data_IF_598257765995
#
_entry.id   IF_598257765995
#
_cell.length_a   1.000
_cell.length_b   1.000
_cell.length_c   1.000
_cell.angle_alpha   90.00
_cell.angle_beta   90.00
_cell.angle_gamma   90.00
#
_symmetry.space_group_name_H-M   'P 1'
#
loop_
_entity.id
_entity.type
_entity.pdbx_description
1 polymer ?
#
# COMPACT_ATOMS: atom_id res chain seq x y z
N UNK A 1 -46.41 24.11 7.49
CA UNK A 1 -45.23 24.77 6.46
C UNK A 1 -44.82 25.00 7.30
N UNK A 2 -43.42 24.72 7.69
CA UNK A 2 -42.20 25.70 8.51
C UNK A 2 -40.94 25.71 7.50
N UNK A 3 -40.72 26.93 7.82
CA UNK A 3 -39.22 27.04 7.15
C UNK A 3 -37.92 27.22 8.19
N UNK A 4 -37.17 25.93 7.77
CA UNK A 4 -35.93 25.53 8.65
C UNK A 4 -34.78 26.36 7.40
N UNK A 5 -33.74 27.20 8.57
CA UNK A 5 -32.86 28.06 7.70
C UNK A 5 -31.73 27.24 7.71
N UNK A 6 -31.46 27.70 5.99
CA UNK A 6 -29.58 26.77 5.38
C UNK A 6 -28.89 27.84 5.67
N UNK A 7 -28.11 27.10 7.02
CA UNK A 7 -27.08 28.09 7.80
C UNK A 7 -26.19 26.75 8.68
N UNK A 8 -25.95 25.91 8.49
CA UNK A 8 -25.26 24.84 9.14
C UNK A 8 -24.23 24.04 8.74
N UNK A 9 -23.96 24.51 7.46
CA UNK A 9 -22.92 23.70 6.20
C UNK A 9 -21.38 24.49 6.93
N UNK A 10 -21.33 24.38 7.83
CA UNK A 10 -19.43 24.92 7.96
C UNK A 10 -19.11 23.97 8.67
N UNK A 11 -18.27 23.68 7.28
CA UNK A 11 -17.65 22.35 7.07
C UNK A 11 -16.39 22.25 8.36
N UNK A 12 -16.44 21.19 9.49
CA UNK A 12 -15.74 21.16 9.99
C UNK A 12 -14.59 21.02 9.68
N UNK A 13 -13.39 21.94 9.45
CA UNK A 13 -11.91 21.13 8.68
C UNK A 13 -11.39 20.99 10.28
N UNK A 14 -10.83 19.53 9.91
CA UNK A 14 -10.04 18.78 11.36
C UNK A 14 -9.25 19.76 12.29
N UNK A 15 -9.24 19.94 13.27
CA UNK A 15 -7.74 20.65 13.88
C UNK A 15 -6.54 20.34 13.60
N UNK A 16 -6.07 19.39 13.07
CA UNK A 16 -4.87 19.19 12.73
C UNK A 16 -4.35 19.88 11.15
N UNK A 17 -5.48 20.36 10.87
CA UNK A 17 -5.03 20.92 9.40
C UNK A 17 -5.49 22.48 9.79
N UNK A 18 -5.81 23.16 11.03
CA UNK A 18 -5.51 24.35 11.11
C UNK A 18 -4.08 24.63 11.89
N UNK A 19 -3.82 23.71 12.39
CA UNK A 19 -2.58 23.86 13.16
C UNK A 19 -1.45 23.83 12.65
N UNK A 20 -1.73 22.72 11.34
CA UNK A 20 -0.49 22.58 10.34
C UNK A 20 -0.33 23.94 9.50
N UNK A 21 -1.40 24.87 9.34
CA UNK A 21 -1.40 25.85 8.79
C UNK A 21 -0.65 26.95 9.41
N UNK A 22 -0.80 27.02 10.77
CA UNK A 22 -0.48 27.95 11.40
C UNK A 22 1.14 27.66 11.86
N UNK A 23 1.68 26.22 11.78
CA UNK A 23 3.16 26.54 12.00
C UNK A 23 3.79 26.41 10.75
N UNK A 24 3.15 25.71 10.05
CA UNK A 24 4.20 26.38 8.87
C UNK A 24 4.37 27.23 8.16
N UNK A 25 3.12 28.61 8.63
CA UNK A 25 3.17 30.11 8.70
C UNK A 25 3.94 30.25 9.47
N UNK A 26 4.41 29.75 10.73
CA UNK A 26 5.47 30.16 11.94
C UNK A 26 6.55 29.70 11.26
N UNK A 27 7.21 28.42 10.23
CA UNK A 27 8.13 28.27 10.38
C UNK A 27 8.57 29.23 9.39
N UNK A 28 7.91 28.97 8.27
CA UNK A 28 8.49 30.48 7.10
C UNK A 28 8.69 31.60 7.07
N UNK A 29 8.26 32.42 8.55
CA UNK A 29 8.42 33.37 8.92
C UNK A 29 9.63 33.81 9.59
N UNK A 30 9.82 32.47 10.36
CA UNK A 30 11.42 32.27 10.96
C UNK A 30 12.09 31.93 10.25
N UNK A 31 11.93 30.90 8.99
CA UNK A 31 13.01 30.81 8.06
C UNK A 31 13.16 32.05 6.90
N UNK A 32 12.79 32.55 6.95
CA UNK A 32 12.43 33.56 5.79
C UNK A 32 13.47 34.96 6.68
N UNK A 33 13.13 35.07 7.66
CA UNK A 33 13.89 36.29 8.83
C UNK A 33 15.40 35.53 8.77
N UNK A 34 15.57 34.05 9.23
CA UNK A 34 17.01 33.34 9.52
C UNK A 34 18.01 33.72 8.13
N UNK A 35 17.17 33.52 7.37
CA UNK A 35 17.87 33.76 5.64
C UNK A 35 18.49 35.15 5.21
N UNK A 36 17.20 36.04 5.57
CA UNK A 36 17.11 37.62 5.35
C UNK A 36 18.72 38.10 6.26
N UNK A 37 18.44 37.55 7.90
CA UNK A 37 20.15 38.15 8.69
C UNK A 37 21.11 37.35 8.05
N UNK A 38 20.75 36.67 7.59
CA UNK A 38 22.64 36.31 7.23
C UNK A 38 22.98 36.50 5.85
N UNK A 39 22.28 37.48 4.95
CA UNK A 39 22.50 38.00 4.40
C UNK A 39 22.80 39.52 4.20
N UNK A 40 22.31 40.23 5.39
CA UNK A 40 22.53 41.27 5.92
C UNK A 40 24.04 41.17 6.57
N UNK A 41 25.01 40.84 6.47
CA UNK A 41 26.45 41.55 6.61
C UNK A 41 26.95 42.80 6.13
N UNK A 42 27.50 43.48 6.79
CA UNK A 42 27.55 44.93 6.24
C UNK A 42 28.58 45.30 4.99
N UNK A 43 28.40 45.56 4.44
CA UNK A 43 29.08 46.60 3.13
C UNK A 43 30.57 47.57 3.95
N UNK A 44 31.24 46.92 3.57
CA UNK A 44 32.93 48.14 3.76
C UNK A 44 32.73 49.20 3.30
N UNK A 45 33.13 49.67 4.22
CA UNK A 45 33.72 51.45 3.55
C UNK A 45 34.78 51.43 2.40
N UNK A 46 34.55 52.19 1.67
CA UNK A 46 36.04 52.41 0.55
C UNK A 46 37.19 52.39 1.25
N UNK A 47 38.45 52.46 0.27
CA UNK A 47 39.56 51.82 0.24
C UNK A 47 40.41 50.82 0.65
N UNK A 48 40.74 49.71 -0.07
CA UNK A 48 41.90 49.65 -0.17
C UNK A 48 42.46 48.91 -1.61
N UNK A 49 43.41 48.82 -2.54
CA UNK A 49 43.48 48.59 -3.96
C UNK A 49 44.13 47.16 -3.68
N UNK A 50 43.53 46.04 -4.02
CA UNK A 50 44.58 44.86 -4.34
C UNK A 50 43.35 43.80 -5.37
N UNK A 51 44.08 43.39 -6.66
CA UNK A 51 43.40 42.82 -7.92
C UNK A 51 42.71 41.40 -7.84
N UNK A 52 41.79 41.56 -8.39
CA UNK A 52 41.88 40.17 -9.46
C UNK A 52 41.27 38.58 -9.13
N UNK A 53 40.66 38.44 -7.86
CA UNK A 53 40.03 37.30 -7.76
C UNK A 53 38.54 36.89 -8.08
N UNK A 54 37.49 36.78 -9.45
CA UNK A 54 36.56 36.56 -9.74
C UNK A 54 36.04 35.28 -9.14
N UNK A 55 36.04 35.06 -7.84
CA UNK A 55 35.77 33.60 -7.03
C UNK A 55 34.32 33.66 -6.96
N UNK A 56 33.40 33.46 -7.76
CA UNK A 56 32.34 33.66 -7.56
C UNK A 56 32.22 32.50 -6.42
N UNK A 57 31.26 32.91 -5.07
CA UNK A 57 30.97 32.45 -4.24
C UNK A 57 29.24 32.47 -4.10
N UNK A 58 29.18 31.22 -5.26
CA UNK A 58 27.60 30.94 -5.31
C UNK A 58 27.44 30.14 -4.07
N UNK A 59 26.48 30.37 -3.49
CA UNK A 59 26.41 30.58 -1.67
C UNK A 59 26.28 28.47 -1.80
N UNK A 60 27.50 28.29 -0.92
CA UNK A 60 27.47 26.96 -0.73
C UNK A 60 26.22 26.58 0.35
N UNK A 61 25.84 25.42 -0.45
CA UNK A 61 24.57 24.70 0.54
C UNK A 61 25.42 23.87 1.05
N UNK A 62 26.00 24.12 2.48
CA UNK A 62 26.41 23.20 2.92
C UNK A 62 25.39 21.74 3.04
N UNK A 63 25.73 20.98 3.22
CA UNK A 63 25.48 19.54 3.55
C UNK A 63 24.05 19.73 4.08
N UNK A 64 22.82 19.15 3.35
CA UNK A 64 21.72 19.05 3.76
C UNK A 64 21.32 17.79 4.40
N UNK A 65 22.24 16.71 4.18
CA UNK A 65 22.93 15.50 4.49
C UNK A 65 23.52 14.84 5.64
N UNK A 66 23.70 16.08 6.23
CA UNK A 66 24.11 15.88 8.07
C UNK A 66 23.11 16.06 8.91
N UNK A 67 22.06 16.52 8.84
CA UNK A 67 20.81 16.16 10.18
C UNK A 67 20.55 14.83 10.08
N UNK A 68 20.66 14.28 11.47
CA UNK A 68 20.38 12.59 11.33
C UNK A 68 19.97 12.49 12.47
N UNK A 69 18.61 12.47 12.86
CA UNK A 69 17.92 12.01 13.94
C UNK A 69 18.14 10.41 14.37
N UNK A 70 18.68 10.36 15.69
CA UNK A 70 18.78 9.10 16.09
C UNK A 70 18.11 7.86 16.31
N UNK A 71 16.90 8.22 15.97
CA UNK A 71 15.68 7.08 16.37
C UNK A 71 14.77 6.98 15.22
N UNK A 72 15.18 7.86 14.01
CA UNK A 72 14.74 7.77 12.61
C UNK A 72 15.74 6.05 11.71
N UNK A 73 15.41 6.06 10.39
CA UNK A 73 15.78 5.00 9.88
C UNK A 73 17.20 5.61 9.02
N UNK A 74 18.62 5.07 9.41
CA UNK A 74 19.47 5.48 8.72
C UNK A 74 19.26 5.29 6.85
N UNK A 75 19.32 6.60 6.70
CA UNK A 75 19.24 7.08 4.94
C UNK A 75 20.10 6.21 4.33
N UNK A 76 20.05 6.37 3.34
CA UNK A 76 21.19 5.51 2.36
C UNK A 76 20.40 5.52 1.35
N UNK A 77 21.84 6.53 0.27
CA UNK A 77 21.37 7.08 -1.08
C UNK A 77 20.80 6.09 -1.87
N UNK A 78 19.96 6.57 -2.30
CA UNK A 78 19.35 5.39 -3.95
C UNK A 78 20.08 5.56 -5.07
N UNK A 79 21.08 6.60 -4.86
CA UNK A 79 22.37 6.93 -5.75
C UNK A 79 23.01 5.64 -6.20
N UNK A 80 23.42 5.09 -5.04
CA UNK A 80 24.56 4.09 -4.98
C UNK A 80 23.65 2.46 -5.38
N UNK A 81 22.33 2.45 -5.15
CA UNK A 81 21.64 1.35 -5.77
C UNK A 81 20.90 1.30 -7.37
N UNK A 82 21.13 0.40 -8.25
CA UNK A 82 20.26 0.19 -9.37
C UNK A 82 19.21 0.14 -9.64
N UNK A 83 18.57 0.36 -10.76
CA UNK A 83 16.97 -0.03 -10.51
C UNK A 83 16.50 -1.19 -9.88
N UNK A 84 17.53 -2.43 -11.09
CA UNK A 84 17.18 -3.92 -10.57
C UNK A 84 17.51 -4.05 -9.15
N UNK A 85 18.60 -3.63 -8.26
CA UNK A 85 18.45 -4.19 -7.26
C UNK A 85 17.64 -3.71 -6.31
N UNK A 86 17.33 -2.28 -6.33
CA UNK A 86 15.66 -1.83 -5.58
C UNK A 86 15.04 -2.73 -5.80
N UNK A 87 14.63 -3.55 -6.78
CA UNK A 87 13.43 -3.83 -6.85
C UNK A 87 13.58 -5.32 -6.82
N UNK A 88 14.89 -6.17 -6.97
CA UNK A 88 15.20 -7.12 -6.15
C UNK A 88 14.81 -6.77 -4.98
N UNK A 89 15.47 -6.41 -4.17
CA UNK A 89 14.85 -5.80 -2.64
C UNK A 89 13.50 -5.44 -2.36
N UNK A 90 12.80 -5.03 -2.97
CA UNK A 90 11.33 -4.64 -2.92
C UNK A 90 10.65 -6.30 -2.81
N UNK A 91 11.17 -7.15 -3.73
CA UNK A 91 10.13 -8.39 -3.73
C UNK A 91 11.09 -9.76 -2.96
N UNK A 92 12.37 -9.31 -2.66
CA UNK A 92 12.61 -10.02 -1.60
C UNK A 92 12.11 -9.96 0.13
N UNK A 93 12.20 -8.72 0.08
CA UNK A 93 11.31 -7.92 1.77
C UNK A 93 9.60 -7.48 1.50
N UNK A 94 9.14 -8.78 0.63
CA UNK A 94 8.13 -8.45 0.27
C UNK A 94 7.27 -9.08 1.65
N UNK A 95 6.03 -8.77 1.98
CA UNK A 95 4.99 -9.72 3.04
C UNK A 95 3.82 -9.71 2.43
N UNK A 96 3.28 -10.66 3.48
CA UNK A 96 1.40 -10.41 3.40
C UNK A 96 1.40 -9.86 4.53
N UNK A 97 0.18 -9.49 5.10
CA UNK A 97 -0.64 -8.92 5.80
C UNK A 97 -2.10 -9.73 6.18
N UNK A 98 -1.94 -10.40 7.40
CA UNK A 98 -3.16 -11.62 6.75
C UNK A 98 -4.81 -10.83 6.87
N UNK A 99 -5.95 -11.23 7.07
CA UNK A 99 -6.80 -11.08 7.17
C UNK A 99 -7.26 -10.30 9.34
N UNK A 100 -8.53 -9.63 9.41
CA UNK A 100 -8.98 -9.34 10.12
C UNK A 100 -9.02 -10.39 11.36
N UNK A 101 -8.18 -10.64 12.57
CA UNK A 101 -8.51 -11.22 13.31
C UNK A 101 -10.00 -11.90 13.93
N UNK A 102 -10.19 -13.28 13.74
CA UNK A 102 -11.93 -13.09 14.33
C UNK A 102 -12.00 -12.92 15.85
N UNK A 103 -10.94 -12.96 16.48
CA UNK A 103 -11.14 -12.71 17.71
C UNK A 103 -10.45 -11.34 18.00
N UNK A 104 -10.38 -10.60 19.27
CA UNK A 104 -9.75 -9.27 19.22
C UNK A 104 -8.24 -9.65 20.16
N UNK A 105 -7.54 -10.21 19.14
CA UNK A 105 -6.14 -10.78 19.22
C UNK A 105 -5.22 -9.97 19.57
N UNK A 106 -4.48 -9.34 21.06
CA UNK A 106 -3.00 -8.85 21.17
C UNK A 106 -1.92 -8.63 19.63
N UNK A 107 -2.26 -9.64 18.93
CA UNK A 107 -0.91 -10.16 17.98
C UNK A 107 -1.62 -10.20 16.57
N UNK A 108 -0.96 -10.49 15.80
CA UNK A 108 -1.44 -10.47 14.65
C UNK A 108 0.28 -11.01 13.60
N UNK A 109 -0.11 -12.27 12.53
CA UNK A 109 1.30 -13.03 12.50
C UNK A 109 1.45 -12.45 10.63
N UNK A 110 2.31 -11.43 10.66
CA UNK A 110 2.69 -11.27 9.05
C UNK A 110 3.27 -12.56 8.14
N UNK A 111 3.46 -12.43 7.03
CA UNK A 111 3.89 -13.49 6.49
C UNK A 111 5.05 -12.94 5.64
N UNK A 112 6.65 -13.22 5.73
CA UNK A 112 7.55 -12.50 4.95
C UNK A 112 7.38 -13.03 3.35
N UNK A 113 8.50 -12.74 2.90
CA UNK A 113 8.08 -12.87 0.98
C UNK A 113 8.90 -14.02 0.81
N UNK A 114 10.55 -14.38 1.68
CA UNK A 114 10.67 -15.65 2.14
C UNK A 114 9.75 -17.11 2.95
N UNK A 115 8.76 -16.27 3.42
CA UNK A 115 7.74 -17.59 4.04
C UNK A 115 7.91 -17.53 5.68
N UNK A 116 8.63 -16.78 5.90
CA UNK A 116 9.09 -16.88 7.67
C UNK A 116 7.99 -16.00 8.20
N UNK A 117 8.27 -16.22 9.57
CA UNK A 117 6.49 -15.76 10.22
C UNK A 117 6.31 -14.94 11.06
N UNK A 118 6.06 -13.45 11.16
CA UNK A 118 6.56 -12.49 12.16
C UNK A 118 5.29 -12.25 12.90
N UNK A 119 5.40 -12.55 13.72
CA UNK A 119 4.77 -11.43 15.12
C UNK A 119 4.51 -10.38 15.44
N UNK A 120 3.60 -9.60 15.29
CA UNK A 120 3.47 -8.10 15.77
C UNK A 120 1.88 -7.62 16.50
N UNK A 121 2.01 -6.62 17.38
CA UNK A 121 1.13 -6.16 17.78
C UNK A 121 0.08 -5.77 16.81
N UNK A 122 -1.30 -6.14 17.33
CA UNK A 122 -2.18 -5.68 16.39
C UNK A 122 -2.70 -4.73 15.81
N UNK A 123 -2.12 -3.23 16.74
CA UNK A 123 -2.57 -2.04 16.21
C UNK A 123 -1.60 -1.77 15.13
N UNK A 124 -0.34 -2.70 14.79
CA UNK A 124 0.06 -2.51 13.61
C UNK A 124 -0.33 -2.81 12.44
N UNK A 125 -1.19 -3.65 12.24
CA UNK A 125 -1.85 -4.23 11.03
C UNK A 125 -2.08 -3.16 10.09
N UNK A 126 -3.34 -2.45 10.31
CA UNK A 126 -3.28 -1.34 9.01
C UNK A 126 -2.28 -0.90 8.86
N UNK A 127 -1.77 0.16 9.92
CA UNK A 127 -0.55 0.90 9.50
C UNK A 127 0.81 0.62 8.54
N UNK A 128 0.61 -1.16 9.02
CA UNK A 128 2.01 -1.90 8.04
C UNK A 128 0.99 -2.08 6.44
N UNK A 129 0.17 -2.26 6.08
CA UNK A 129 -0.60 -2.60 5.39
C UNK A 129 -0.37 -1.65 4.22
N UNK A 130 -0.82 -0.08 5.01
CA UNK A 130 -0.72 1.04 3.94
C UNK A 130 0.87 1.63 4.28
N UNK A 131 1.33 1.32 4.97
CA UNK A 131 2.80 1.72 4.28
C UNK A 131 3.40 0.67 3.25
N UNK A 132 2.67 -0.93 2.89
CA UNK A 132 3.12 -1.57 2.19
C UNK A 132 2.49 -0.90 0.99
N UNK A 133 1.22 -0.39 0.59
CA UNK A 133 0.20 -0.07 -0.39
C UNK A 133 0.97 0.80 -0.96
N UNK A 134 1.08 1.92 0.25
CA UNK A 134 1.73 3.43 -0.80
C UNK A 134 3.64 2.93 -1.75
N UNK A 135 4.02 2.05 -0.83
CA UNK A 135 4.87 1.65 -1.81
C UNK A 135 5.14 1.03 -2.76
N UNK A 136 4.02 -0.07 -3.28
CA UNK A 136 3.70 -0.87 -4.17
C UNK A 136 2.59 -0.02 -5.60
N UNK A 137 1.47 0.62 -4.58
CA UNK A 137 1.14 1.75 -5.45
C UNK A 137 2.17 2.75 -6.42
N UNK A 138 3.08 3.22 -5.39
CA UNK A 138 4.19 4.38 -6.22
C UNK A 138 4.78 3.55 -7.03
N UNK A 139 5.10 2.26 -7.31
CA UNK A 139 6.17 1.64 -7.97
C UNK A 139 5.38 1.37 -8.88
N UNK A 140 4.10 0.92 -8.84
CA UNK A 140 3.35 0.66 -10.25
C UNK A 140 3.53 1.98 -10.68
N UNK A 141 3.25 3.01 -10.10
CA UNK A 141 2.88 4.26 -10.82
C UNK A 141 3.86 5.05 -11.96
N UNK A 142 5.18 4.40 -11.35
CA UNK A 142 6.86 4.97 -11.97
C UNK A 142 7.23 4.13 -12.96
N UNK A 143 6.55 2.49 -12.68
CA UNK A 143 7.19 1.67 -13.87
C UNK A 143 5.93 1.80 -14.58
N UNK A 144 4.35 2.12 -14.38
CA UNK A 144 3.64 1.73 -15.93
C UNK A 144 3.57 3.05 -16.85
N UNK A 145 4.35 4.21 -16.39
CA UNK A 145 4.43 5.13 -17.29
C UNK A 145 5.58 4.99 -18.31
N UNK A 146 5.43 5.85 -19.55
CA UNK A 146 6.55 5.37 -20.96
C UNK A 146 7.87 5.72 -20.21
N UNK A 147 8.80 4.71 -20.78
CA UNK A 147 9.88 5.01 -20.61
C UNK A 147 11.07 6.29 -20.45
N UNK A 148 10.67 7.09 -21.43
CA UNK A 148 10.85 8.23 -20.97
C UNK A 148 10.53 9.48 -19.85
N UNK A 149 9.85 9.41 -19.18
CA UNK A 149 9.46 9.50 -17.97
C UNK A 149 9.40 8.74 -17.00
N UNK A 150 9.63 7.36 -17.40
CA UNK A 150 9.82 6.67 -15.97
C UNK A 150 10.77 6.67 -15.92
N UNK A 151 12.18 7.45 -16.18
CA UNK A 151 13.63 7.42 -15.69
C UNK A 151 13.54 9.21 -15.39
N UNK A 152 12.80 9.93 -14.94
CA UNK A 152 12.11 11.32 -13.93
C UNK A 152 11.59 10.90 -12.90
N UNK A 153 10.23 10.73 -12.97
CA UNK A 153 9.33 9.76 -11.78
C UNK A 153 10.13 8.70 -10.76
N UNK A 154 11.09 7.73 -11.69
CA UNK A 154 12.00 6.93 -10.53
C UNK A 154 13.60 7.14 -10.17
N UNK A 155 13.49 8.32 -10.90
CA UNK A 155 14.76 9.26 -9.70
C UNK A 155 13.63 10.05 -8.60
N UNK A 156 12.60 10.58 -8.88
CA UNK A 156 12.04 11.46 -7.95
C UNK A 156 11.40 10.47 -6.53
N UNK A 157 11.18 9.22 -6.99
CA UNK A 157 10.15 8.02 -6.11
C UNK A 157 11.07 6.70 -5.59
N UNK A 158 12.01 6.99 -6.58
CA UNK A 158 12.64 5.46 -5.75
C UNK A 158 13.60 5.64 -4.59
N UNK A 159 13.87 7.21 -3.75
CA UNK A 159 14.40 7.12 -2.77
C UNK A 159 13.20 6.57 -1.74
N UNK A 160 12.15 7.36 -1.52
CA UNK A 160 10.65 7.07 -0.78
C UNK A 160 10.55 5.66 -1.04
N UNK A 161 10.57 5.15 -1.80
CA UNK A 161 9.93 3.75 -2.08
C UNK A 161 10.77 2.70 -1.62
N UNK A 162 12.41 2.83 -1.44
CA UNK A 162 13.31 1.81 -1.21
C UNK A 162 13.42 2.61 0.76
N UNK A 163 12.84 3.28 0.93
CA UNK A 163 12.92 3.83 2.47
C UNK A 163 11.97 3.25 3.38
N UNK A 164 10.72 2.91 2.45
CA UNK A 164 9.79 2.22 2.90
C UNK A 164 9.14 0.45 3.44
N UNK A 165 10.37 0.13 1.95
CA UNK A 165 10.66 -0.93 2.27
C UNK A 165 11.42 -1.41 3.16
N UNK A 166 12.52 -0.53 3.58
CA UNK A 166 13.21 -1.23 4.58
C UNK A 166 13.19 -0.43 5.70
N UNK A 167 11.65 0.37 5.86
CA UNK A 167 11.75 0.59 7.07
C UNK A 167 10.25 -0.25 7.74
N UNK A 168 9.70 -1.32 6.98
CA UNK A 168 9.19 -2.60 7.37
C UNK A 168 9.80 -3.74 7.28
N UNK A 169 10.92 -4.16 6.48
CA UNK A 169 11.65 -4.63 7.05
C UNK A 169 12.37 -4.61 8.43
N UNK A 170 13.01 -3.16 8.26
CA UNK A 170 13.41 -2.92 9.89
C UNK A 170 12.49 -3.29 11.00
N UNK A 171 10.81 -2.88 11.30
CA UNK A 171 10.28 -3.54 11.57
C UNK A 171 9.68 -4.71 12.15
N UNK A 172 9.44 -5.72 11.28
CA UNK A 172 9.75 -7.16 10.86
C UNK A 172 11.22 -8.07 11.60
N UNK A 173 12.26 -6.73 11.45
CA UNK A 173 13.85 -7.73 11.99
C UNK A 173 13.98 -7.36 13.74
N UNK A 174 12.96 -5.99 13.82
CA UNK A 174 12.80 -5.81 15.24
C UNK A 174 11.46 -6.34 16.29
N UNK A 175 11.01 -7.14 15.13
CA UNK A 175 9.80 -7.90 15.95
C UNK A 175 10.27 -9.55 15.98
N UNK A 176 11.06 -9.77 15.20
CA UNK A 176 11.84 -10.91 15.12
C UNK A 176 13.17 -11.33 16.30
N UNK A 177 13.58 -10.06 16.36
CA UNK A 177 14.23 -10.29 17.71
C UNK A 177 13.56 -10.01 19.11
N UNK A 178 12.45 -9.36 19.34
CA UNK A 178 11.82 -9.32 20.62
C UNK A 178 11.03 -10.96 20.41
N UNK A 179 11.01 -11.20 19.35
CA UNK A 179 10.06 -12.88 19.59
C UNK A 179 11.03 -13.91 20.30
N UNK A 180 12.33 -13.87 19.77
CA UNK A 180 13.40 -14.62 20.20
C UNK A 180 13.56 -14.37 22.15
N UNK A 181 13.55 -13.41 22.22
CA UNK A 181 13.50 -12.81 23.53
C UNK A 181 12.51 -13.12 24.08
N UNK A 182 11.28 -13.37 23.65
CA UNK A 182 9.89 -13.58 24.56
C UNK A 182 9.33 -11.44 24.59
N UNK A 183 8.94 -11.53 23.31
CA UNK A 183 8.37 -9.71 23.02
C UNK A 183 7.14 -10.08 24.42
N UNK A 184 7.56 -8.57 24.77
CA UNK A 184 6.40 -8.35 25.85
C UNK A 184 5.08 -7.41 25.19
N UNK A 185 4.08 -7.42 25.76
CA UNK A 185 3.22 -6.85 25.30
C UNK A 185 2.92 -5.51 25.01
N UNK A 186 3.90 -4.63 25.79
CA UNK A 186 4.64 -3.34 25.24
C UNK A 186 5.37 -3.14 24.15
N UNK A 187 5.37 -3.94 23.96
CA UNK A 187 6.86 -3.68 22.93
C UNK A 187 6.56 -2.62 21.55
N UNK A 188 7.20 -2.15 21.21
CA UNK A 188 7.15 -0.99 20.11
C UNK A 188 8.03 -1.07 19.71
N UNK A 189 7.71 -0.46 17.70
CA UNK A 189 9.35 -0.50 17.02
C UNK A 189 9.37 1.36 17.41
N UNK A 190 10.16 1.77 17.69
CA UNK A 190 10.44 3.44 17.54
C UNK A 190 9.99 4.31 16.23
N UNK A 191 11.15 3.66 15.75
CA UNK A 191 11.42 4.23 14.40
C UNK A 191 10.65 3.60 13.61
N UNK A 192 9.35 2.69 13.71
CA UNK A 192 8.05 3.26 12.84
C UNK A 192 7.22 3.89 13.40
N UNK A 193 6.88 4.04 14.67
CA UNK A 193 6.16 4.64 15.43
C UNK A 193 6.83 6.06 15.07
N UNK A 194 7.41 6.92 14.79
CA UNK A 194 8.30 8.11 14.38
C UNK A 194 7.47 8.24 12.64
N UNK A 195 7.72 7.00 11.79
CA UNK A 195 6.96 7.35 10.71
C UNK A 195 5.17 7.33 10.48
N UNK A 196 5.00 6.33 11.78
CA UNK A 196 3.56 6.46 11.59
C UNK A 196 2.96 7.57 12.37
N UNK A 197 3.29 8.38 13.27
CA UNK A 197 3.35 9.81 13.46
C UNK A 197 3.84 10.79 12.28
N UNK A 198 4.67 10.85 11.28
CA UNK A 198 4.98 12.12 10.12
C UNK A 198 3.54 11.40 9.32
N UNK A 199 3.32 10.10 8.95
CA UNK A 199 1.85 9.86 8.27
C UNK A 199 0.82 10.09 8.58
N UNK A 200 0.49 10.09 9.58
CA UNK A 200 -0.94 10.87 10.77
C UNK A 200 -0.86 12.42 10.09
N UNK A 201 0.28 13.20 10.20
CA UNK A 201 0.33 14.71 9.65
C UNK A 201 0.32 14.87 8.48
N UNK A 202 0.32 14.17 7.38
CA UNK A 202 0.02 14.21 5.76
C UNK A 202 2.15 14.13 5.56
N UNK A 203 2.82 13.40 6.21
CA UNK A 203 4.56 13.48 5.69
C UNK A 203 4.85 12.18 5.54
N UNK A 204 4.25 11.72 4.82
CA UNK A 204 4.91 10.24 3.36
C UNK A 204 5.96 10.08 2.96
N UNK A 205 6.23 10.98 2.36
CA UNK A 205 7.79 11.42 2.31
C UNK A 205 8.73 11.54 3.03
N UNK A 206 9.84 10.74 3.32
CA UNK A 206 10.90 10.26 4.14
C UNK A 206 12.44 10.58 3.74
N UNK A 207 12.59 11.86 2.38
CA UNK A 207 13.99 12.58 2.22
C UNK A 207 14.08 13.35 3.58
N UNK A 208 15.64 13.32 4.00
CA UNK A 208 16.44 13.73 4.95
C UNK A 208 15.82 14.82 5.14
N UNK A 209 15.80 16.07 4.33
CA UNK A 209 15.48 17.03 4.38
C UNK A 209 13.58 17.81 4.84
N UNK A 210 13.26 16.62 4.66
CA UNK A 210 11.77 16.61 4.84
C UNK A 210 11.35 15.98 5.79
N UNK A 211 12.45 15.39 6.51
CA UNK A 211 12.00 14.61 8.01
C UNK A 211 12.74 15.85 8.54
N UNK A 212 13.71 16.72 8.35
CA UNK A 212 14.11 17.85 8.59
C UNK A 212 13.35 18.73 9.20
N UNK A 213 12.57 19.60 8.36
CA UNK A 213 11.69 20.61 7.89
C UNK A 213 10.21 19.75 9.22
N UNK A 214 9.86 18.62 8.79
CA UNK A 214 8.65 18.25 9.95
C UNK A 214 9.56 17.96 11.63
N UNK A 215 10.90 17.57 11.35
CA UNK A 215 11.34 17.66 13.15
C UNK A 215 11.17 19.29 13.62
N UNK A 216 11.74 20.36 12.62
CA UNK A 216 12.04 21.83 12.78
C UNK A 216 10.28 22.26 13.37
N UNK A 217 9.62 21.89 12.33
CA UNK A 217 8.16 22.09 12.84
C UNK A 217 7.18 21.97 13.95
N UNK A 218 7.51 20.53 14.45
CA UNK A 218 6.93 20.17 15.04
C UNK A 218 7.71 19.26 16.63
N UNK A 219 8.57 19.18 17.04
CA UNK A 219 9.53 18.49 17.70
C UNK A 219 9.28 17.15 18.23
N UNK A 220 9.29 17.30 19.31
CA UNK A 220 9.31 16.01 20.53
C UNK A 220 8.15 15.89 20.51
N UNK A 221 7.31 17.37 20.81
CA UNK A 221 5.72 16.81 21.33
C UNK A 221 4.86 16.29 20.35
N UNK A 222 5.19 16.64 18.99
CA UNK A 222 4.32 15.78 17.85
C UNK A 222 4.80 13.87 17.78
N UNK A 223 5.75 13.54 18.05
CA UNK A 223 6.53 11.86 18.37
C UNK A 223 6.29 11.52 19.07
N UNK A 224 5.91 12.11 20.72
CA UNK A 224 5.44 11.73 22.27
C UNK A 224 4.09 10.76 21.85
N UNK A 225 2.79 11.50 20.84
CA UNK A 225 1.53 11.49 20.76
C UNK A 225 1.72 10.30 20.22
N UNK A 226 1.42 9.19 20.88
CA UNK A 226 1.06 7.54 20.61
C UNK A 226 0.44 7.18 19.13
N UNK A 227 1.21 6.87 18.10
CA UNK A 227 0.32 7.14 16.63
C UNK A 227 -0.44 5.79 16.65
N UNK A 228 -0.19 4.84 17.22
CA UNK A 228 -0.95 3.36 17.58
C UNK A 228 -2.49 4.03 17.85
N UNK A 229 -2.54 4.73 18.89
CA UNK A 229 -3.98 5.31 19.24
C UNK A 229 -5.20 6.13 18.21
N UNK A 230 -4.16 6.32 16.82
CA UNK A 230 -4.95 6.82 15.97
C UNK A 230 -5.99 5.63 15.03
N UNK A 231 -7.14 5.89 15.29
CA UNK A 231 -8.19 5.49 13.91
C UNK A 231 -7.51 4.96 12.76
N UNK A 232 -6.74 4.23 12.34
CA UNK A 232 -6.18 3.49 11.28
C UNK A 232 -7.28 3.69 10.26
N UNK A 233 -8.23 2.42 10.60
CA UNK A 233 -9.52 2.12 9.78
C UNK A 233 -10.16 3.23 9.43
N UNK A 234 -10.30 4.30 9.95
CA UNK A 234 -11.03 5.54 8.98
C UNK A 234 -9.92 6.49 8.22
N UNK A 235 -8.52 6.49 9.08
CA UNK A 235 -7.88 7.22 8.54
C UNK A 235 -7.03 6.55 6.57
N UNK A 236 -7.03 5.17 6.84
CA UNK A 236 -6.57 4.68 5.46
C UNK A 236 -7.84 4.80 4.12
N UNK A 237 -9.04 4.31 4.89
CA UNK A 237 -10.12 4.69 4.10
C UNK A 237 -10.91 5.83 3.74
N UNK A 238 -10.37 7.40 4.61
CA UNK A 238 -10.21 7.85 3.64
C UNK A 238 -9.41 8.66 2.88
N UNK A 239 -8.23 7.91 2.96
CA UNK A 239 -6.89 8.16 1.86
C UNK A 239 -5.98 9.22 2.30
N UNK A 240 -5.28 9.34 1.82
CA UNK A 240 -4.51 10.57 1.58
C UNK A 240 -3.41 11.01 0.38
N UNK A 241 -3.69 11.64 -0.75
CA UNK A 241 -3.48 11.87 -2.02
C UNK A 241 -3.05 10.81 -3.13
N UNK A 242 -4.52 10.10 -2.91
CA UNK A 242 -5.26 9.10 -3.95
C UNK A 242 -4.72 7.75 -3.38
N UNK A 243 -3.88 7.82 -2.40
CA UNK A 243 -3.60 6.41 -1.94
C UNK A 243 -4.48 6.06 -0.60
N UNK A 244 -5.30 4.86 -0.77
CA UNK A 244 -6.57 4.39 0.43
C UNK A 244 -6.14 3.18 0.39
N UNK A 245 -6.78 2.81 1.87
CA UNK A 245 -7.11 0.73 1.79
C UNK A 245 -8.83 1.28 1.21
N UNK A 246 -9.32 0.08 0.58
CA UNK A 246 -10.75 -0.35 0.16
C UNK A 246 -11.48 -0.99 1.51
N UNK A 247 -12.32 -1.16 2.35
CA UNK A 247 -12.55 -2.37 3.41
C UNK A 247 -12.70 -3.86 3.32
N UNK A 248 -12.33 -4.17 2.30
CA UNK A 248 -12.42 -5.93 1.56
C UNK A 248 -10.61 -5.90 2.03
N UNK A 249 -10.04 -5.52 1.65
CA UNK A 249 -8.51 -5.11 1.88
C UNK A 249 -8.27 -5.03 3.25
N UNK A 250 -8.54 -4.28 4.21
CA UNK A 250 -8.99 -3.90 5.41
C UNK A 250 -9.67 -5.01 6.51
N UNK A 251 -10.04 -5.82 5.93
CA UNK A 251 -11.22 -6.72 6.75
C UNK A 251 -10.48 -8.11 5.41
N UNK A 252 -10.11 -8.61 4.81
CA UNK A 252 -9.61 -9.60 4.20
C UNK A 252 -8.25 -9.28 4.23
N UNK A 253 -7.59 -8.43 4.37
CA UNK A 253 -5.84 -8.28 4.43
C UNK A 253 -5.53 -8.07 2.94
N UNK A 254 -4.25 -8.52 2.11
CA UNK A 254 -3.22 -7.83 1.73
C UNK A 254 -2.38 -9.13 1.38
N UNK A 255 -2.81 -10.32 0.25
CA UNK A 255 -1.64 -11.43 0.08
C UNK A 255 -0.22 -11.16 -0.71
N UNK A 256 0.07 -11.79 -0.69
CA UNK A 256 1.83 -11.54 -1.50
C UNK A 256 1.83 -11.53 -2.61
N UNK A 257 1.01 -12.44 -3.33
CA UNK A 257 1.14 -11.90 -4.78
C UNK A 257 0.40 -10.76 -5.37
N UNK A 258 -0.93 -10.54 -4.71
CA UNK A 258 -1.41 -9.30 -4.54
C UNK A 258 -0.47 -7.77 -4.86
N UNK A 259 0.52 -7.95 -4.52
CA UNK A 259 1.17 -7.04 -4.31
C UNK A 259 2.98 -6.87 -5.43
N UNK A 260 2.56 -8.33 -5.78
CA UNK A 260 3.50 -8.72 -7.26
C UNK A 260 3.15 -8.81 -8.18
N UNK A 261 1.63 -8.85 -8.25
CA UNK A 261 1.02 -8.66 -9.84
C UNK A 261 1.37 -7.89 -10.73
N UNK A 262 1.05 -8.23 -12.18
CA UNK A 262 1.99 -7.24 -12.99
C UNK A 262 2.96 -6.66 -13.26
N UNK A 263 3.77 -7.09 -11.58
CA UNK A 263 5.12 -6.91 -12.23
C UNK A 263 6.47 -7.85 -12.73
N UNK A 264 6.95 -7.35 -13.51
CA UNK A 264 7.44 -8.59 -14.41
C UNK A 264 8.81 -7.91 -14.71
N UNK A 265 9.53 -9.29 -15.13
CA UNK A 265 11.18 -8.40 -16.17
C UNK A 265 10.97 -8.91 -17.24
N UNK A 266 11.48 -7.88 -17.95
CA UNK A 266 11.65 -8.11 -19.49
C UNK A 266 12.89 -7.71 -20.11
N UNK A 267 13.79 -8.35 -20.84
CA UNK A 267 14.99 -7.77 -21.28
C UNK A 267 15.72 -7.22 -20.67
N UNK A 268 15.93 -7.46 -19.38
CA UNK A 268 16.85 -6.62 -18.15
C UNK A 268 16.28 -5.23 -17.79
N UNK A 269 15.10 -4.89 -18.21
CA UNK A 269 14.01 -3.69 -17.27
C UNK A 269 12.94 -4.36 -16.55
N UNK A 270 12.75 -4.08 -15.61
CA UNK A 270 11.51 -3.93 -14.68
C UNK A 270 10.21 -3.79 -15.13
N UNK A 271 9.76 -3.98 -15.40
CA UNK A 271 8.13 -3.50 -16.43
C UNK A 271 6.87 -3.66 -15.36
N UNK A 272 5.77 -2.58 -15.22
CA UNK A 272 4.44 -2.95 -14.77
C UNK A 272 3.24 -3.17 -15.98
N UNK A 273 2.94 -4.64 -16.34
CA UNK A 273 2.00 -4.90 -17.30
C UNK A 273 0.90 -5.74 -16.74
N UNK A 274 -0.33 -4.89 -16.35
CA UNK A 274 -1.48 -5.10 -15.85
C UNK A 274 -2.10 -6.05 -16.87
N UNK A 275 -1.76 -6.24 -18.22
CA UNK A 275 -2.67 -6.43 -19.60
C UNK A 275 -2.23 -7.52 -20.05
N UNK A 276 -1.40 -8.08 -19.56
CA UNK A 276 -0.26 -9.35 -20.08
C UNK A 276 0.23 -8.96 -21.12
N UNK A 277 0.35 -7.91 -21.65
CA UNK A 277 0.94 -7.42 -23.07
C UNK A 277 2.27 -8.22 -23.41
N UNK A 278 3.19 -9.17 -22.11
CA UNK A 278 4.64 -9.31 -22.64
C UNK A 278 4.63 -10.74 -21.55
N UNK A 279 3.72 -11.85 -22.64
CA UNK A 279 3.43 -12.98 -22.27
C UNK A 279 4.79 -14.12 -21.94
N UNK A 280 6.17 -13.57 -22.80
CA UNK A 280 7.28 -14.11 -22.65
C UNK A 280 8.40 -13.35 -21.01
N UNK A 281 7.92 -12.33 -20.42
CA UNK A 281 8.47 -12.14 -19.57
C UNK A 281 7.95 -13.06 -18.18
N UNK A 282 9.05 -12.67 -17.22
CA UNK A 282 9.22 -13.34 -16.17
C UNK A 282 8.53 -12.41 -15.11
N UNK A 283 7.80 -13.41 -14.56
CA UNK A 283 6.82 -12.29 -12.99
C UNK A 283 8.05 -12.41 -11.82
N UNK A 284 7.48 -11.51 -11.19
CA UNK A 284 8.09 -11.10 -9.79
C UNK A 284 7.59 -12.48 -8.79
N UNK A 285 6.34 -12.91 -8.89
CA UNK A 285 6.30 -14.09 -8.01
C UNK A 285 7.05 -15.28 -8.56
N UNK A 286 7.23 -15.97 -9.43
CA UNK A 286 8.20 -16.51 -10.37
C UNK A 286 9.44 -16.46 -10.50
N UNK A 287 10.51 -14.61 -9.90
CA UNK A 287 11.78 -14.38 -9.66
C UNK A 287 11.96 -14.69 -7.95
N UNK A 288 10.96 -14.32 -7.32
CA UNK A 288 10.72 -14.72 -5.51
C UNK A 288 11.15 -16.02 -5.51
N UNK A 289 10.22 -17.40 -6.36
CA UNK A 289 9.94 -18.59 -6.21
C UNK A 289 11.40 -19.32 -6.74
N UNK A 290 12.23 -18.44 -7.31
CA UNK A 290 13.51 -19.15 -7.70
C UNK A 290 14.80 -18.70 -6.79
N UNK A 291 14.65 -17.64 -6.16
CA UNK A 291 15.55 -17.04 -5.39
C UNK A 291 15.31 -18.07 -4.18
N UNK A 292 13.97 -18.43 -3.65
CA UNK A 292 13.98 -19.33 -2.42
C UNK A 292 14.62 -19.69 -2.54
N UNK A 293 14.29 -21.06 -3.77
CA UNK A 293 15.05 -22.14 -4.29
C UNK A 293 16.78 -22.30 -3.99
N UNK A 294 17.27 -21.26 -4.52
CA UNK A 294 18.70 -21.08 -4.93
C UNK A 294 19.51 -20.00 -4.15
N UNK A 295 18.92 -19.14 -3.46
CA UNK A 295 19.72 -17.62 -3.02
C UNK A 295 20.17 -17.27 -4.18
N UNK A 296 19.41 -16.79 -5.33
CA UNK A 296 20.61 -16.29 -6.55
C UNK A 296 19.50 -15.42 -6.86
N UNK A 297 19.83 -14.58 -7.57
CA UNK A 297 18.75 -13.49 -8.78
C UNK A 297 19.15 -14.13 -10.14
N UNK A 298 19.15 -15.25 -10.42
CA UNK A 298 19.50 -14.87 -11.75
C UNK A 298 20.40 -16.56 -11.52
N UNK A 299 21.19 -16.88 -13.06
CA UNK A 299 20.33 -16.78 -14.38
C UNK A 299 19.16 -16.75 -14.96
N UNK A 300 18.74 -16.50 -16.01
CA UNK A 300 17.69 -16.91 -16.79
C UNK A 300 17.18 -18.48 -16.36
N UNK A 301 15.88 -18.65 -16.59
CA UNK A 301 15.79 -20.06 -17.06
C UNK A 301 15.75 -20.22 -18.36
N UNK A 302 16.85 -20.88 -18.23
CA UNK A 302 17.43 -21.91 -19.62
C UNK A 302 16.33 -23.13 -19.70
N UNK A 303 15.18 -22.58 -20.91
CA UNK A 303 13.70 -23.58 -20.85
C UNK A 303 14.79 -24.83 -21.19
N UNK A 304 14.08 -25.96 -20.41
CA UNK A 304 15.11 -27.34 -20.41
C UNK A 304 15.00 -27.83 -21.65
N UNK A 305 16.00 -27.81 -22.30
CA UNK A 305 16.56 -27.74 -23.71
C UNK A 305 15.64 -29.21 -24.06
N UNK A 306 14.36 -29.07 -25.06
CA UNK A 306 13.45 -29.78 -25.03
C UNK A 306 14.26 -31.13 -25.23
N UNK A 307 13.32 -32.39 -24.28
CA UNK A 307 14.02 -33.34 -24.77
C UNK A 307 13.48 -34.29 -25.70
N UNK A 308 14.32 -34.02 -27.10
CA UNK A 308 14.27 -34.70 -28.15
C UNK A 308 15.05 -35.78 -27.72
N UNK A 309 14.10 -36.90 -27.00
CA UNK A 309 14.26 -38.08 -26.33
C UNK A 309 15.30 -39.01 -27.78
N UNK A 310 16.64 -39.36 -27.63
CA UNK A 310 17.09 -40.14 -28.97
C UNK A 310 16.32 -41.46 -28.48
N UNK A 311 15.34 -41.62 -29.37
CA UNK A 311 14.83 -42.76 -29.76
C UNK A 311 15.47 -43.29 -31.02
N UNK A 312 16.99 -43.96 -30.84
CA UNK A 312 17.64 -44.94 -31.48
C UNK A 312 17.46 -45.52 -31.86
N UNK A 313 17.09 -45.76 -33.24
CA UNK A 313 16.39 -46.50 -34.01
C UNK A 313 17.01 -47.97 -33.27
N UNK A 314 16.02 -48.95 -33.51
CA UNK A 314 15.82 -50.35 -33.85
C UNK A 314 14.42 -50.86 -34.62
N UNK A 315 15.19 -50.65 -35.60
CA UNK A 315 14.72 -51.95 -36.63
C UNK A 315 13.88 -52.81 -36.00
N UNK A 316 12.59 -53.09 -36.62
CA UNK A 316 11.86 -54.53 -36.79
C UNK A 316 10.66 -54.09 -37.49
N UNK A 317 10.54 -55.55 -38.40
CA UNK A 317 9.84 -55.56 -39.20
C UNK A 317 8.26 -55.30 -38.63
N UNK A 318 7.46 -54.48 -39.35
CA UNK A 318 6.06 -55.41 -39.12
C UNK A 318 5.01 -54.49 -40.39
N UNK A 319 5.05 -55.06 -41.48
CA UNK A 319 4.12 -55.61 -42.97
C UNK A 319 3.32 -54.30 -42.66
N UNK A 320 2.85 -53.63 -44.05
CA UNK A 320 2.09 -52.76 -44.67
C UNK A 320 0.40 -53.80 -44.69
N UNK A 321 -0.23 -53.12 -44.10
CA UNK A 321 -1.65 -53.39 -44.43
C UNK A 321 -2.37 -52.42 -45.42
N UNK A 322 -2.83 -52.31 -47.02
CA UNK A 322 -3.28 -51.42 -47.03
C UNK A 322 -4.61 -51.77 -47.09
N UNK A 323 -5.55 -50.65 -47.13
CA UNK A 323 -7.12 -50.70 -47.22
C UNK A 323 -7.92 -49.87 -47.74
N UNK A 324 -8.20 -49.85 -49.26
CA UNK A 324 -8.80 -48.84 -50.00
C UNK A 324 -10.32 -48.36 -49.11
N UNK A 325 -10.35 -46.98 -49.13
CA UNK A 325 -11.85 -46.25 -48.66
C UNK A 325 -12.48 -45.42 -49.76
N UNK A 326 -13.33 -45.41 -50.85
CA UNK A 326 -14.17 -44.64 -51.46
C UNK A 326 -14.10 -43.52 -51.40
N UNK A 327 -13.90 -42.33 -51.86
CA UNK A 327 -14.47 -40.83 -51.76
C UNK A 327 -15.80 -40.62 -52.02
N UNK A 328 -16.92 -40.36 -51.32
CA UNK A 328 -17.76 -39.95 -51.00
C UNK A 328 -17.79 -38.60 -51.27
N UNK A 329 -18.43 -37.96 -52.19
CA UNK A 329 -18.43 -36.46 -52.37
C UNK A 329 -19.75 -35.93 -51.52
N UNK A 330 -19.83 -34.57 -50.75
CA UNK A 330 -21.11 -33.73 -50.55
C UNK A 330 -20.13 -32.57 -50.54
N UNK A 331 -20.81 -31.26 -51.15
CA UNK A 331 -20.93 -29.49 -51.53
C UNK A 331 -21.91 -29.86 -50.68
N UNK A 332 -21.31 -28.52 -49.86
CA UNK A 332 -22.17 -27.55 -49.13
C UNK A 332 -21.41 -26.36 -49.18
N UNK A 333 -22.02 -25.09 -49.55
CA UNK A 333 -21.72 -24.13 -49.97
C UNK A 333 -21.74 -22.78 -48.43
N UNK A 334 -20.59 -22.16 -48.30
CA UNK A 334 -20.69 -21.40 -47.35
C UNK A 334 -19.39 -20.45 -47.51
N UNK A 335 -20.25 -19.31 -48.36
CA UNK A 335 -19.54 -17.71 -48.20
C UNK A 335 -19.67 -16.50 -47.28
N UNK A 336 -18.75 -16.36 -46.54
CA UNK A 336 -18.83 -15.13 -45.62
C UNK A 336 -17.59 -14.90 -45.74
N UNK A 337 -16.78 -13.90 -46.22
CA UNK A 337 -15.66 -13.22 -45.62
C UNK A 337 -16.19 -11.94 -44.43
N UNK A 338 -15.00 -11.70 -43.23
CA UNK A 338 -15.42 -10.71 -42.31
C UNK A 338 -14.74 -9.64 -42.95
N UNK A 339 -15.69 -8.08 -43.25
CA UNK A 339 -14.94 -7.31 -43.70
C UNK A 339 -14.10 -6.34 -42.87
N UNK A 340 -12.49 -6.43 -43.36
CA UNK A 340 -11.52 -5.42 -42.69
C UNK A 340 -11.95 -4.16 -42.52
N UNK A 341 -12.24 -3.85 -41.24
CA UNK A 341 -12.45 -2.68 -40.67
C UNK A 341 -11.46 -1.56 -40.61
N UNK A 342 -10.50 -1.54 -41.64
CA UNK A 342 -9.18 -1.12 -41.86
C UNK A 342 -9.30 0.34 -41.07
N UNK A 343 -8.82 0.67 -39.86
CA UNK A 343 -9.05 1.72 -39.14
C UNK A 343 -7.55 2.71 -39.14
N UNK A 344 -7.21 3.07 -40.66
CA UNK A 344 -6.21 4.00 -40.72
C UNK A 344 -6.23 5.50 -39.92
N UNK A 345 -5.67 5.11 -38.65
CA UNK A 345 -5.30 5.96 -38.20
C UNK A 345 -4.46 6.85 -38.29
N UNK A 346 -4.29 7.82 -39.13
CA UNK A 346 -3.31 8.39 -39.79
C UNK A 346 -2.06 8.86 -38.84
N UNK A 347 -1.24 8.24 -38.53
CA UNK A 347 -0.07 8.65 -37.19
C UNK A 347 0.20 10.25 -37.96
N UNK A 348 0.07 11.08 -37.03
CA UNK A 348 0.91 12.60 -37.39
C UNK A 348 1.72 12.84 -37.45
N UNK A 349 2.32 13.29 -38.53
CA UNK A 349 3.55 13.70 -39.28
C UNK A 349 4.68 14.22 -37.98
N UNK A 350 5.21 13.73 -37.75
CA UNK A 350 6.44 13.99 -36.59
C UNK A 350 7.28 15.76 -36.37
N UNK A 351 7.30 16.28 -37.64
CA UNK A 351 7.01 17.79 -37.50
C UNK A 351 6.29 18.43 -37.33
N UNK A 352 4.94 18.43 -37.12
CA UNK A 352 3.57 19.56 -37.17
C UNK A 352 3.51 19.28 -35.32
N UNK A 353 3.32 20.70 -34.57
CA UNK A 353 2.80 20.55 -33.87
C UNK A 353 1.24 20.84 -34.05
N UNK A 354 0.35 19.92 -33.55
CA UNK A 354 -1.14 20.54 -33.87
C UNK A 354 -1.39 21.67 -33.75
N UNK A 355 -2.44 22.65 -33.50
CA UNK A 355 -3.03 23.28 -33.39
C UNK A 355 -3.94 23.06 -31.87
N UNK A 356 -4.41 23.89 -31.45
CA UNK A 356 -5.41 23.61 -30.62
C UNK A 356 -6.63 22.91 -30.95
N UNK A 357 -7.03 23.64 -32.13
CA UNK A 357 -8.30 23.12 -32.72
C UNK A 357 -7.74 21.46 -32.71
N UNK A 358 -7.16 21.30 -33.93
CA UNK A 358 -7.00 19.78 -34.13
C UNK A 358 -6.52 19.02 -33.17
N UNK A 359 -5.92 19.44 -31.89
CA UNK A 359 -5.94 18.10 -30.61
C UNK A 359 -7.46 17.75 -30.27
N UNK A 360 -8.01 19.14 -30.20
CA UNK A 360 -9.67 19.07 -29.71
C UNK A 360 -10.60 18.52 -30.81
N UNK A 361 -10.30 18.30 -32.35
CA UNK A 361 -10.83 17.39 -33.42
C UNK A 361 -10.08 15.32 -32.95
N UNK A 362 -9.47 15.62 -32.33
CA UNK A 362 -8.63 14.17 -32.07
C UNK A 362 -8.93 13.82 -30.77
N UNK A 363 -9.02 14.62 -29.93
CA UNK A 363 -9.52 14.02 -28.86
C UNK A 363 -11.35 13.46 -28.92
N UNK A 364 -12.08 14.44 -29.29
CA UNK A 364 -13.33 14.30 -29.86
C UNK A 364 -13.37 12.96 -30.91
N UNK A 365 -12.63 12.48 -31.65
CA UNK A 365 -13.31 11.64 -32.95
C UNK A 365 -12.59 10.28 -31.92
N UNK A 366 -11.52 10.53 -30.89
CA UNK A 366 -11.32 9.36 -30.00
C UNK A 366 -12.64 9.16 -28.78
N UNK A 367 -13.01 9.89 -28.22
CA UNK A 367 -14.06 9.85 -27.49
C UNK A 367 -15.21 9.14 -28.06
N UNK A 368 -15.74 9.74 -29.35
CA UNK A 368 -16.95 9.30 -30.45
C UNK A 368 -16.35 7.77 -30.48
N UNK A 369 -14.90 7.46 -30.72
CA UNK A 369 -14.71 5.73 -31.03
C UNK A 369 -15.36 4.87 -29.79
N UNK A 370 -14.53 5.61 -28.69
CA UNK A 370 -14.72 5.16 -27.19
C UNK A 370 -16.63 4.50 -27.05
N UNK A 371 -17.25 5.45 -27.06
CA UNK A 371 -18.55 5.54 -27.22
C UNK A 371 -19.14 4.42 -28.16
N UNK A 372 -18.98 4.42 -29.60
CA UNK A 372 -19.36 3.04 -30.45
C UNK A 372 -19.17 1.82 -29.58
N UNK A 373 -17.95 1.42 -29.06
CA UNK A 373 -16.83 0.78 -28.59
C UNK A 373 -17.83 0.17 -27.49
N UNK A 374 -18.45 1.05 -26.86
CA UNK A 374 -19.36 1.13 -25.43
C UNK A 374 -20.36 0.40 -25.86
N UNK A 375 -21.49 1.07 -27.06
CA UNK A 375 -22.52 0.68 -27.10
C UNK A 375 -22.65 -1.14 -28.10
N UNK A 376 -21.08 -1.59 -28.53
CA UNK A 376 -21.05 -2.70 -29.14
C UNK A 376 -21.22 -3.74 -28.04
N UNK A 377 -20.30 -3.51 -27.11
CA UNK A 377 -20.07 -4.29 -25.67
C UNK A 377 -21.63 -4.29 -25.15
N UNK A 378 -21.93 -3.46 -25.11
CA UNK A 378 -23.91 -3.26 -24.42
C UNK A 378 -24.33 -4.05 -24.83
N UNK A 379 -24.78 -4.40 -26.78
CA UNK A 379 -25.11 -4.71 -27.47
C UNK A 379 -24.94 -6.50 -27.38
N UNK A 380 -23.54 -7.14 -26.58
CA UNK A 380 -23.11 -8.37 -26.96
C UNK A 380 -23.71 -8.91 -25.56
N UNK A 381 -23.40 -8.03 -24.51
CA UNK A 381 -24.23 -8.36 -23.33
C UNK A 381 -25.38 -8.38 -23.11
N UNK A 382 -26.05 -7.89 -23.77
CA UNK A 382 -27.71 -8.11 -24.45
C UNK A 382 -28.19 -9.32 -25.25
N UNK A 383 -27.12 -9.87 -25.70
CA UNK A 383 -27.28 -10.90 -26.64
C UNK A 383 -26.71 -12.29 -25.43
N UNK A 384 -26.04 -12.11 -24.97
CA UNK A 384 -25.65 -13.16 -23.82
C UNK A 384 -26.78 -13.10 -22.90
N UNK A 385 -27.42 -12.53 -22.43
CA UNK A 385 -28.21 -12.51 -21.49
C UNK A 385 -29.61 -13.25 -21.99
N UNK A 386 -30.35 -12.52 -23.18
CA UNK A 386 -31.48 -13.25 -23.22
C UNK A 386 -30.71 -14.82 -24.04
N UNK A 387 -29.59 -14.85 -24.85
CA UNK A 387 -29.29 -16.40 -25.38
C UNK A 387 -29.23 -17.35 -24.09
N UNK A 388 -29.25 -16.83 -23.22
CA UNK A 388 -29.29 -17.89 -21.87
C UNK A 388 -31.06 -18.57 -21.70
N UNK A 389 -31.42 -18.34 -22.31
CA UNK A 389 -33.33 -18.43 -21.58
C UNK A 389 -33.40 -19.87 -22.99
N UNK A 390 -33.09 -19.94 -23.67
CA UNK A 390 -33.30 -20.96 -24.93
C UNK A 390 -32.83 -22.41 -24.77
N UNK A 391 -31.35 -22.93 -23.89
CA UNK A 391 -30.79 -23.75 -23.62
C UNK A 391 -31.52 -24.80 -23.04
N UNK A 392 -32.80 -25.45 -23.17
CA UNK A 392 -33.07 -26.63 -22.77
C UNK A 392 -31.70 -27.87 -22.19
N UNK A 393 -31.42 -28.06 -20.90
CA UNK A 393 -30.72 -28.91 -20.73
C UNK A 393 -31.30 -30.33 -20.39
N UNK A 394 -30.49 -30.99 -21.94
CA UNK A 394 -31.17 -32.47 -21.49
C UNK A 394 -30.79 -33.33 -20.35
N UNK A 395 -31.51 -33.73 -19.67
CA UNK A 395 -31.49 -34.43 -18.38
C UNK A 395 -31.10 -35.64 -18.35
N UNK A 396 -29.33 -35.84 -18.80
CA UNK A 396 -29.28 -37.28 -19.50
C UNK A 396 -28.83 -37.71 -17.29
N UNK A 397 -29.70 -38.83 -17.33
CA UNK A 397 -29.30 -39.36 -15.70
C UNK A 397 -28.10 -39.98 -16.01
N UNK A 398 -27.25 -39.59 -14.90
CA UNK A 398 -26.00 -40.43 -14.35
C UNK A 398 -26.38 -40.19 -13.04
N UNK A 399 -26.74 -41.60 -11.89
CA UNK A 399 -26.67 -41.46 -10.89
C UNK A 399 -25.60 -40.76 -9.81
N UNK A 400 -25.99 -40.20 -9.18
CA UNK A 400 -25.49 -39.64 -7.83
C UNK A 400 -24.31 -39.74 -7.38
N UNK A 401 -23.07 -39.01 -7.58
CA UNK A 401 -21.68 -40.00 -7.46
C UNK A 401 -21.83 -39.90 -5.67
N UNK A 402 -21.96 -41.07 -5.34
CA UNK A 402 -21.83 -41.08 -3.47
C UNK A 402 -20.80 -40.89 -2.67
N UNK A 403 -21.39 -39.60 -2.07
CA UNK A 403 -20.32 -38.50 -1.10
C UNK A 403 -19.85 -39.31 0.01
N UNK A 404 -18.68 -40.10 0.07
CA UNK A 404 -17.70 -40.85 0.85
C UNK A 404 -17.06 -39.46 1.91
N UNK A 405 -17.16 -39.31 2.93
CA UNK A 405 -16.77 -38.62 3.75
C UNK A 405 -15.20 -39.45 4.46
N UNK A 406 -14.85 -38.23 4.43
CA UNK A 406 -13.38 -38.59 5.01
C UNK A 406 -13.13 -38.60 6.26
N UNK A 407 -12.30 -39.15 6.90
CA UNK A 407 -12.54 -40.41 8.44
C UNK A 407 -12.83 -39.65 9.94
N UNK A 408 -12.87 -37.98 9.11
CA UNK A 408 -13.30 -37.27 10.52
C UNK A 408 -14.14 -36.18 10.50
N UNK A 409 -14.69 -37.09 9.37
CA UNK A 409 -16.32 -35.74 9.43
C UNK A 409 -17.00 -36.46 10.71
N UNK A 410 -17.69 -35.42 11.15
CA UNK A 410 -19.25 -35.54 12.20
C UNK A 410 -20.01 -35.94 11.34
N UNK A 411 -20.91 -37.15 11.81
CA UNK A 411 -22.31 -38.00 10.98
C UNK A 411 -23.30 -36.86 11.21
N UNK A 412 -23.84 -36.04 9.90
CA UNK A 412 -24.94 -35.62 9.92
C UNK A 412 -26.30 -36.18 10.47
N UNK A 413 -25.98 -37.21 10.97
CA UNK A 413 -27.36 -38.21 11.52
C UNK A 413 -26.56 -37.46 13.26
N UNK A 414 -25.73 -37.62 13.23
CA UNK A 414 -25.68 -37.07 15.08
C UNK A 414 -26.81 -36.38 15.58
N UNK A 415 -27.75 -36.66 16.27
CA UNK A 415 -28.87 -35.90 16.90
C UNK A 415 -28.13 -34.37 17.88
N UNK A 416 -27.42 -34.62 18.22
CA UNK A 416 -26.67 -33.93 19.32
C UNK A 416 -26.03 -32.44 18.47
N UNK A 417 -25.62 -32.75 17.55
CA UNK A 417 -25.07 -31.80 16.84
C UNK A 417 -26.55 -31.21 16.13
N UNK A 418 -27.46 -31.40 15.62
CA UNK A 418 -28.61 -31.21 14.91
C UNK A 418 -28.89 -30.43 16.50
N UNK A 419 -29.59 -30.00 17.34
CA UNK A 419 -30.57 -29.49 18.45
C UNK A 419 -29.55 -28.63 18.98
N UNK A 420 -28.27 -28.45 18.81
CA UNK A 420 -27.32 -27.42 20.01
C UNK A 420 -27.05 -26.62 19.11
N UNK A 421 -26.57 -26.76 17.43
CA UNK A 421 -25.80 -25.53 16.64
C UNK A 421 -27.01 -24.39 16.21
N UNK A 422 -28.01 -24.40 16.17
CA UNK A 422 -28.96 -23.73 15.16
C UNK A 422 -30.01 -23.34 16.48
N UNK A 423 -30.56 -23.86 17.47
CA UNK A 423 -31.33 -22.86 18.26
C UNK A 423 -30.77 -21.79 19.10
N UNK A 424 -31.21 -20.73 18.71
CA UNK A 424 -31.31 -19.50 19.45
C UNK A 424 -30.41 -18.68 19.06
N UNK A 425 -29.68 -17.66 17.86
CA UNK A 425 -28.62 -16.87 17.87
C UNK A 425 -29.35 -15.58 18.04
N UNK A 426 -30.59 -15.28 17.81
CA UNK A 426 -31.04 -14.53 17.93
C UNK A 426 -32.06 -13.22 18.89
N UNK A 427 -32.14 -14.57 20.37
CA UNK A 427 -32.79 -13.63 21.24
C UNK A 427 -31.62 -13.36 22.20
N UNK A 428 -30.31 -13.69 21.92
CA UNK A 428 -29.11 -12.65 22.83
C UNK A 428 -28.61 -11.86 22.25
N UNK A 429 -28.69 -11.27 21.15
CA UNK A 429 -28.72 -10.00 20.33
C UNK A 429 -29.87 -9.00 20.64
N UNK A 430 -31.18 -9.02 21.42
CA UNK A 430 -32.32 -8.18 21.43
C UNK A 430 -32.65 -8.31 22.97
N UNK A 431 -31.33 -9.14 24.20
CA UNK A 431 -31.86 -8.87 25.53
C UNK A 431 -30.51 -7.51 26.27
N UNK A 432 -31.43 -6.45 26.12
CA UNK A 432 -30.43 -5.20 26.35
C UNK A 432 -30.56 -5.25 27.86
N UNK A 433 -30.91 -6.47 28.56
CA UNK A 433 -31.63 -5.85 30.28
C UNK A 433 -29.96 -6.48 30.87
N UNK A 434 -28.93 -7.07 30.01
CA UNK A 434 -27.61 -6.70 31.19
C UNK A 434 -26.86 -5.84 31.05
N UNK A 435 -27.12 -4.99 31.42
CA UNK A 435 -26.04 -3.12 30.93
C UNK A 435 -26.53 -2.69 32.42
N UNK A 436 -26.82 -2.51 33.49
CA UNK A 436 -26.98 -1.90 34.82
C UNK A 436 -26.20 -2.35 35.64
N UNK A 437 -25.53 -3.73 35.79
CA UNK A 437 -24.54 -4.19 37.19
C UNK A 437 -22.84 -3.54 37.08
N UNK A 438 -22.73 -2.18 36.56
CA UNK A 438 -21.31 -2.05 36.51
C UNK A 438 -21.09 -0.87 36.82
N UNK A 439 -21.85 -0.49 38.22
CA UNK A 439 -21.05 0.48 39.20
C UNK A 439 -19.63 0.08 39.23
N UNK A 440 -18.67 0.82 39.87
CA UNK A 440 -18.41 1.71 40.92
C UNK A 440 -17.15 0.62 41.45
N UNK A 441 -16.22 0.04 41.10
CA UNK A 441 -14.81 0.16 41.96
C UNK A 441 -13.80 1.21 41.47
N UNK A 442 -13.63 1.89 42.99
CA UNK A 442 -12.83 2.81 43.32
C UNK A 442 -11.92 1.94 43.73
N UNK A 443 -10.58 1.86 43.11
CA UNK A 443 -9.11 1.37 44.16
C UNK A 443 -8.50 2.76 44.48
N UNK A 444 -8.80 2.86 45.98
CA UNK A 444 -8.34 3.74 46.66
C UNK A 444 -7.33 2.87 47.26
N UNK A 445 -6.07 3.01 47.12
CA UNK A 445 -4.54 2.54 47.77
C UNK A 445 -3.40 3.67 47.22
N UNK A 446 -2.83 4.52 48.58
CA UNK A 446 -1.26 4.89 48.50
C UNK A 446 -0.80 5.09 49.67
N UNK A 447 -0.76 4.28 50.64
CA UNK A 447 0.17 4.47 51.89
C UNK A 447 1.37 4.54 51.25
N UNK A 448 2.33 5.23 51.93
CA UNK A 448 3.89 5.69 51.44
C UNK A 448 4.20 6.06 53.25
N UNK A 449 5.24 5.23 53.52
CA UNK A 449 5.98 5.66 54.52
C UNK A 449 6.91 7.34 54.79
N UNK A 450 6.77 7.61 55.70
CA UNK A 450 7.49 8.69 56.05
C UNK A 450 8.80 8.54 56.81
N UNK A 451 9.37 9.18 56.46
CA UNK A 451 11.59 9.07 57.37
C UNK A 451 11.81 10.40 56.74
N UNK A 452 11.97 11.24 57.39
CA UNK A 452 12.88 12.27 58.01
C UNK A 452 12.64 13.58 58.35
N UNK A 453 13.08 14.27 59.44
CA UNK A 453 13.50 14.86 59.87
C UNK A 453 14.49 15.83 59.29
N UNK A 454 14.81 17.31 58.94
CA UNK A 454 13.94 18.99 59.41
C UNK A 454 14.41 19.88 58.86
N UNK A 455 13.87 20.78 58.57
CA UNK A 455 13.84 22.20 59.76
C UNK A 455 13.44 23.43 59.43
N UNK A 456 13.03 24.15 60.22
CA UNK A 456 12.86 25.41 60.40
C UNK A 456 12.19 26.50 60.35
N UNK A 457 11.13 27.08 60.90
CA UNK A 457 10.96 28.40 60.56
C UNK A 457 10.06 28.88 58.94
N UNK A 458 8.91 29.40 59.64
CA UNK A 458 8.44 30.24 58.33
C UNK A 458 7.21 31.08 59.17
N UNK A 459 6.03 30.42 59.51
CA UNK A 459 4.68 31.55 60.02
C UNK A 459 4.21 31.71 58.73
N UNK A 460 2.67 32.27 59.33
CA UNK A 460 1.29 32.16 58.40
C UNK A 460 0.37 33.51 57.84
N UNK A 461 0.18 33.45 56.42
CA UNK A 461 -1.09 34.93 56.51
C UNK A 461 -2.26 33.82 55.64
N UNK A 462 -3.45 34.62 56.11
CA UNK A 462 -5.10 33.78 56.41
C UNK A 462 -5.67 33.31 54.69
N UNK A 463 -6.71 32.23 54.77
CA UNK A 463 -7.80 32.24 54.25
C UNK A 463 -8.58 33.60 54.05
N UNK A 464 -9.17 34.24 53.21
CA UNK A 464 -10.18 34.65 53.20
C UNK A 464 -11.16 34.89 51.46
N UNK A 465 -12.35 34.70 51.88
CA UNK A 465 -13.56 34.63 50.58
C UNK A 465 -13.96 33.76 49.98
N UNK A 466 -15.00 33.10 50.65
CA UNK A 466 -16.10 32.98 50.08
C UNK A 466 -16.72 34.36 49.57
N UNK A 467 -17.90 34.49 48.41
CA UNK A 467 -18.65 34.53 48.55
C UNK A 467 -19.35 35.26 47.12
N UNK A 468 -20.47 34.93 46.96
CA UNK A 468 -21.69 36.15 46.01
C UNK A 468 -21.54 36.48 44.56
N UNK A 469 -22.21 35.35 43.79
CA UNK A 469 -23.40 36.15 42.81
C UNK A 469 -24.26 34.78 42.46
N UNK A 470 -25.34 35.27 43.03
CA UNK A 470 -26.92 34.44 42.07
C UNK A 470 -27.50 35.81 41.65
N UNK A 471 -28.28 36.32 41.02
CA UNK A 471 -29.59 37.09 40.83
C UNK A 471 -29.69 37.92 39.73
N UNK A 472 -29.84 37.29 38.67
CA UNK A 472 -30.64 38.00 37.70
C UNK A 472 -31.78 37.12 36.88
#
# INVERSE_FOLDING_TARGET
MVRIPDDSARSKACPVHRTRQKMAQRYQSVHVVAVNTTVKKEEPSDNDDVPSLLRSLSPKIDNIHDWRHPAELKYLEAVDWSTTDIIKFLITHSFSVPSRPPHRGRWTTITSGDGSTTVIPTPYRIPLMFAANFQWTSLQLVLSVDTKIRQKEWNEYKGGILHISRLCDTLLCEARKAMSVGMKRTWRCKTFDRALVRYRMGWLLSDPGKVQEFWDMYGNEEYEKDPVKLDWKRWVLKGYKGFRLDEEQIEGGILLDHWLDGLKKEKDDWVWDPVNAFPSSLSALQSLAHWKKTGTWGQAFEVPAPEYGNLSSHHADLRSVTMDIDPVSHEIPYSTEPESWDTNIISPNKKHNPTSTEFLEILHSRFKAQEQRLSLLEAEVMKLKHGRADTAFLSHLTPPMEFIPAENFPDIHDRECTESFWNDPLKRFLDLSCLEDLEFVVLSHSEVEETKDEASLGGPIKSLRKLQRTGK
#
